data_IF_881069418055
#
_entry.id   IF_881069418055
#
_cell.length_a   1.000
_cell.length_b   1.000
_cell.length_c   1.000
_cell.angle_alpha   90.00
_cell.angle_beta   90.00
_cell.angle_gamma   90.00
#
_symmetry.space_group_name_H-M   'P 1'
#
loop_
_entity.id
_entity.type
_entity.pdbx_description
1 polymer ?
#
# COMPACT_ATOMS: atom_id res chain seq x y z
N UNK A 1 10.45 18.53 -5.53
CA UNK A 1 8.86 17.90 -5.13
C UNK A 1 8.22 18.90 -6.21
N UNK A 2 7.77 18.71 -6.72
CA UNK A 2 6.85 19.38 -8.03
C UNK A 2 5.16 19.23 -7.47
N UNK A 3 4.55 20.27 -7.20
CA UNK A 3 3.42 19.67 -6.66
C UNK A 3 2.26 20.54 -7.70
N UNK A 4 1.21 19.88 -8.20
CA UNK A 4 0.67 20.29 -8.87
C UNK A 4 -0.97 20.60 -8.62
N UNK A 5 -1.81 21.47 -8.59
CA UNK A 5 -3.44 21.20 -8.23
C UNK A 5 -4.69 21.00 -9.49
N UNK A 6 -5.00 19.77 -9.61
CA UNK A 6 -5.82 18.99 -10.59
C UNK A 6 -7.38 19.46 -10.60
N UNK A 7 -8.39 19.20 -10.87
CA UNK A 7 -9.20 18.83 -10.95
C UNK A 7 -9.56 17.73 -11.69
N UNK A 8 -10.38 16.73 -10.96
CA UNK A 8 -10.66 15.40 -11.81
C UNK A 8 -12.71 15.72 -11.89
N UNK A 9 -12.98 14.87 -12.82
CA UNK A 9 -14.41 14.46 -13.28
C UNK A 9 -15.25 13.48 -12.29
N UNK A 10 -14.44 12.33 -11.60
CA UNK A 10 -14.36 11.12 -11.11
C UNK A 10 -13.75 11.36 -10.12
N UNK A 11 -13.56 10.79 -8.56
CA UNK A 11 -12.93 10.26 -7.86
C UNK A 11 -13.10 8.83 -7.80
N UNK A 12 -14.11 8.24 -7.41
CA UNK A 12 -14.28 6.75 -7.68
C UNK A 12 -14.08 6.17 -9.50
N UNK A 13 -13.21 5.33 -9.30
CA UNK A 13 -12.97 4.37 -10.33
C UNK A 13 -12.99 3.44 -10.50
N UNK A 14 -13.51 2.07 -11.46
CA UNK A 14 -13.83 0.71 -11.08
C UNK A 14 -12.34 0.05 -10.73
N UNK A 15 -12.29 -1.01 -9.62
CA UNK A 15 -10.97 -1.82 -9.57
C UNK A 15 -10.90 -2.62 -10.23
N UNK A 16 -9.54 -2.88 -10.66
CA UNK A 16 -8.96 -4.63 -11.31
C UNK A 16 -8.63 -5.07 -10.11
N UNK A 17 -8.47 -4.66 -8.76
CA UNK A 17 -8.31 -5.26 -7.66
C UNK A 17 -8.83 -6.67 -7.50
N UNK A 18 -8.89 -7.69 -7.67
CA UNK A 18 -9.59 -8.86 -6.61
C UNK A 18 -9.91 -8.58 -5.33
N UNK A 19 -11.55 -9.05 -4.99
CA UNK A 19 -12.25 -8.27 -3.81
C UNK A 19 -12.59 -6.92 -3.88
N UNK A 20 -12.33 -5.68 -4.76
CA UNK A 20 -12.13 -4.37 -4.83
C UNK A 20 -13.36 -3.69 -5.94
N UNK A 21 -14.42 -3.79 -5.42
CA UNK A 21 -15.37 -2.90 -6.30
C UNK A 21 -14.29 -1.52 -7.03
N UNK A 22 -13.62 -1.01 -6.25
CA UNK A 22 -13.54 0.43 -6.62
C UNK A 22 -12.43 1.20 -5.67
N UNK A 23 -11.67 1.98 -6.60
CA UNK A 23 -10.58 2.87 -5.81
C UNK A 23 -10.93 4.05 -6.13
N UNK A 24 -10.55 4.55 -4.97
CA UNK A 24 -10.44 6.29 -4.71
C UNK A 24 -9.06 6.70 -4.75
N UNK A 25 -8.82 7.62 -5.57
CA UNK A 25 -6.72 7.95 -5.74
C UNK A 25 -7.11 9.14 -5.33
N UNK A 26 -6.40 10.14 -4.48
CA UNK A 26 -7.07 11.34 -3.93
C UNK A 26 -5.51 12.55 -4.87
N UNK A 27 -4.31 11.59 -4.84
CA UNK A 27 -3.63 12.02 -5.55
C UNK A 27 -2.67 11.04 -7.10
N UNK A 28 -2.36 11.48 -8.08
CA UNK A 28 -1.60 11.00 -8.87
C UNK A 28 -0.01 11.22 -8.78
N UNK A 29 0.82 10.42 -8.48
CA UNK A 29 2.58 10.20 -8.09
C UNK A 29 2.29 10.08 -6.87
N UNK A 30 3.32 9.57 -5.94
CA UNK A 30 3.57 9.39 -4.65
C UNK A 30 4.89 10.08 -3.87
N UNK A 31 5.08 10.89 -3.14
CA UNK A 31 5.88 11.23 -2.20
C UNK A 31 6.90 9.99 -1.68
N UNK A 32 6.54 8.73 -1.21
CA UNK A 32 7.08 7.43 -1.06
C UNK A 32 8.19 7.30 -1.77
N UNK A 33 8.05 7.90 -3.25
CA UNK A 33 8.90 6.93 -3.85
C UNK A 33 9.51 5.98 -3.73
N UNK A 34 8.90 4.79 -3.62
CA UNK A 34 8.95 3.12 -3.84
C UNK A 34 9.53 3.14 -4.80
N UNK A 35 10.55 2.21 -5.12
CA UNK A 35 12.04 2.00 -6.03
C UNK A 35 11.13 1.13 -6.56
N UNK A 36 10.74 0.22 -6.35
CA UNK A 36 9.74 -1.14 -6.65
C UNK A 36 8.09 -1.16 -7.35
N UNK A 37 7.73 0.54 -6.86
CA UNK A 37 6.49 0.93 -7.25
C UNK A 37 5.89 0.36 -8.58
N UNK A 38 4.80 -0.17 -8.34
CA UNK A 38 4.30 -0.50 -9.72
C UNK A 38 3.69 0.63 -10.47
N UNK A 39 3.14 1.66 -9.41
CA UNK A 39 1.83 2.74 -9.92
C UNK A 39 2.94 3.59 -10.95
N UNK A 40 3.67 3.42 -11.11
CA UNK A 40 4.90 4.26 -11.75
C UNK A 40 4.47 4.47 -13.35
N UNK A 41 3.37 3.40 -13.58
CA UNK A 41 2.92 3.67 -15.22
C UNK A 41 2.15 5.11 -15.20
N UNK A 42 1.28 5.87 -14.40
CA UNK A 42 0.69 6.66 -13.90
C UNK A 42 0.96 8.00 -14.92
N UNK A 43 2.51 7.96 -14.61
CA UNK A 43 3.28 8.55 -15.44
C UNK A 43 3.06 9.35 -16.73
N UNK A 44 2.73 8.02 -17.37
CA UNK A 44 1.78 8.28 -18.51
C UNK A 44 0.56 9.19 -18.95
N UNK A 45 -0.10 9.43 -17.62
CA UNK A 45 -1.25 10.35 -17.72
C UNK A 45 -1.14 11.34 -16.75
N UNK A 46 0.08 11.94 -17.33
CA UNK A 46 0.05 13.63 -16.11
C UNK A 46 1.40 13.63 -17.15
N UNK A 47 0.93 15.37 -17.50
CA UNK A 47 2.21 16.06 -18.28
C UNK A 47 3.57 16.61 -17.04
N UNK A 48 4.19 15.37 -17.08
CA UNK A 48 5.39 15.37 -15.76
C UNK A 48 6.50 14.54 -16.50
N UNK A 49 7.69 15.64 -16.41
CA UNK A 49 9.22 14.88 -16.99
C UNK A 49 9.86 14.54 -15.76
N UNK A 50 9.14 14.53 -14.63
CA UNK A 50 9.98 14.37 -13.41
C UNK A 50 9.99 12.75 -13.08
N UNK A 51 10.46 12.07 -12.19
CA UNK A 51 10.70 10.82 -11.87
C UNK A 51 9.43 10.87 -10.82
N UNK A 52 9.05 9.13 -10.88
CA UNK A 52 8.32 9.21 -9.83
C UNK A 52 9.02 9.41 -8.54
N UNK A 53 8.09 9.75 -7.84
CA UNK A 53 8.12 10.31 -5.92
C UNK A 53 8.82 11.52 -6.10
N UNK A 54 8.90 12.49 -7.65
CA UNK A 54 9.42 13.75 -7.37
C UNK A 54 8.41 14.68 -7.83
N UNK A 55 6.86 14.38 -8.31
CA UNK A 55 6.11 14.97 -8.92
C UNK A 55 4.51 13.94 -7.76
N UNK A 56 3.68 15.60 -7.42
CA UNK A 56 2.51 15.16 -7.33
C UNK A 56 1.28 15.92 -7.83
N UNK A 57 0.45 15.02 -8.50
CA UNK A 57 -0.65 15.92 -8.90
C UNK A 57 -2.02 15.47 -7.31
N UNK A 58 -2.35 16.73 -7.24
CA UNK A 58 -3.58 16.84 -5.88
C UNK A 58 -4.93 17.04 -6.69
N UNK A 59 -5.69 16.15 -6.33
CA UNK A 59 -7.10 16.33 -6.58
C UNK A 59 -7.79 17.44 -6.40
N UNK A 60 -7.97 18.34 -6.14
CA UNK A 60 -8.26 19.54 -5.05
C UNK A 60 -10.03 19.95 -5.22
N UNK A 61 -10.47 19.15 -6.05
CA UNK A 61 -12.19 18.82 -6.13
C UNK A 61 -12.29 17.83 -5.97
N UNK A 62 -12.32 16.85 -5.19
CA UNK A 62 -12.30 15.84 -4.72
C UNK A 62 -13.67 16.01 -4.06
N UNK A 63 -13.98 16.77 -2.95
CA UNK A 63 -15.18 16.40 -2.28
C UNK A 63 -16.36 16.83 -3.31
N UNK A 64 -16.48 17.87 -4.33
CA UNK A 64 -17.77 18.07 -4.99
C UNK A 64 -17.41 17.00 -6.06
N UNK A 65 -16.64 15.94 -6.43
CA UNK A 65 -16.88 15.08 -7.16
C UNK A 65 -17.25 13.74 -6.46
N UNK A 66 -17.13 13.43 -5.28
CA UNK A 66 -17.54 12.59 -4.26
C UNK A 66 -19.24 12.41 -4.35
N UNK A 67 -19.70 13.61 -4.22
CA UNK A 67 -21.14 13.81 -3.74
C UNK A 67 -21.59 13.03 -5.21
N UNK A 68 -21.09 13.21 -6.62
CA UNK A 68 -21.55 13.09 -7.49
C UNK A 68 -21.35 11.71 -7.57
N UNK A 69 -20.29 10.97 -7.70
CA UNK A 69 -20.03 9.85 -8.19
C UNK A 69 -20.76 9.00 -6.51
N UNK A 70 -21.11 9.12 -5.85
CA UNK A 70 -22.12 8.23 -4.56
C UNK A 70 -23.24 8.31 -4.95
N UNK A 71 -23.94 9.39 -5.44
CA UNK A 71 -25.33 9.55 -6.65
C UNK A 71 -25.31 7.60 -7.39
N UNK A 72 -24.22 7.81 -8.01
CA UNK A 72 -23.87 6.58 -8.92
C UNK A 72 -23.87 5.33 -9.07
N UNK A 73 -22.93 5.21 -7.61
CA UNK A 73 -22.41 4.24 -7.20
C UNK A 73 -22.77 4.65 -5.42
N UNK A 74 -23.49 3.41 -5.06
CA UNK A 74 -24.19 3.60 -3.21
C UNK A 74 -23.69 2.66 -2.42
N UNK A 75 -23.18 1.63 -3.09
CA UNK A 75 -22.76 0.35 -2.35
C UNK A 75 -21.32 -0.24 -2.81
N UNK A 76 -20.74 -1.25 -2.13
CA UNK A 76 -19.55 -1.96 -2.24
C UNK A 76 -18.57 -1.96 -1.33
N UNK A 77 -17.14 -2.65 -2.03
CA UNK A 77 -15.67 -2.34 -1.66
C UNK A 77 -15.39 -1.15 -1.84
N UNK A 78 -14.24 -0.19 -1.63
CA UNK A 78 -13.59 0.94 -2.01
C UNK A 78 -12.08 0.14 -1.43
N UNK A 79 -11.24 0.44 -1.99
CA UNK A 79 -9.49 0.72 -1.84
C UNK A 79 -9.20 1.99 -2.12
N UNK A 80 -8.36 2.61 -1.15
CA UNK A 80 -8.12 4.67 -0.61
C UNK A 80 -6.78 4.29 -1.13
N UNK A 81 -6.59 4.57 -2.34
CA UNK A 81 -5.48 5.07 -3.16
C UNK A 81 -4.38 3.57 -3.69
N UNK A 82 -5.59 2.70 -4.44
CA UNK A 82 -4.67 1.55 -5.54
C UNK A 82 -3.28 2.22 -6.09
N UNK A 83 -3.42 3.38 -6.26
CA UNK A 83 -2.34 3.61 -7.54
C UNK A 83 -0.90 4.53 -6.70
N UNK A 84 -1.27 5.01 -5.43
CA UNK A 84 -0.47 6.31 -4.86
C UNK A 84 -0.96 5.83 -3.25
N UNK A 85 -0.26 6.95 -2.01
CA UNK A 85 -0.40 6.49 -0.67
C UNK A 85 -1.64 7.54 -0.47
N UNK A 86 -2.63 7.04 0.07
CA UNK A 86 -3.29 8.02 0.73
C UNK A 86 -3.11 9.16 2.02
N UNK A 87 -1.86 8.49 2.50
CA UNK A 87 -1.38 9.29 3.54
C UNK A 87 0.07 9.74 3.40
N UNK A 88 0.19 10.03 2.21
CA UNK A 88 1.24 10.63 1.61
C UNK A 88 2.23 11.55 2.62
N UNK A 89 3.22 12.43 2.76
CA UNK A 89 3.60 13.47 3.47
C UNK A 89 2.75 14.65 3.40
N UNK A 90 2.39 15.04 1.77
CA UNK A 90 1.52 15.64 1.38
C UNK A 90 -0.01 16.12 2.23
N UNK A 91 -0.03 14.72 2.15
CA UNK A 91 -1.63 14.91 2.96
C UNK A 91 -1.75 15.47 4.30
N UNK A 92 -0.69 15.74 4.97
CA UNK A 92 -0.20 16.57 6.25
C UNK A 92 -0.95 18.09 6.03
N UNK A 93 -0.87 18.30 4.65
CA UNK A 93 -1.42 19.88 4.39
C UNK A 93 -2.90 20.05 3.84
N UNK A 94 -2.89 19.03 2.39
CA UNK A 94 -3.97 19.16 1.80
C UNK A 94 -5.72 18.65 2.51
N UNK A 95 -5.29 17.63 3.61
CA UNK A 95 -6.58 16.61 4.08
C UNK A 95 -7.37 16.30 3.21
N UNK A 96 -7.16 15.75 2.46
CA UNK A 96 -8.44 15.25 1.00
C UNK A 96 -8.94 14.01 1.38
N UNK A 97 -7.57 13.20 1.90
CA UNK A 97 -8.04 11.75 2.32
C UNK A 97 -9.25 11.87 3.66
N UNK A 98 -8.54 12.57 4.36
CA UNK A 98 -9.16 12.91 6.23
C UNK A 98 -10.94 13.30 5.21
N UNK A 99 -10.94 14.29 4.38
CA UNK A 99 -12.59 14.80 4.23
C UNK A 99 -13.13 13.70 3.37
N UNK A 100 -12.42 12.59 2.54
CA UNK A 100 -13.26 11.44 2.03
C UNK A 100 -13.82 10.65 2.63
N UNK A 101 -12.79 10.21 3.96
CA UNK A 101 -13.35 9.37 5.09
C UNK A 101 -14.68 10.51 5.34
N UNK A 102 -14.75 11.39 6.13
CA UNK A 102 -15.78 12.09 6.62
C UNK A 102 -17.34 12.06 6.10
N UNK A 103 -16.55 12.17 4.26
CA UNK A 103 -17.93 11.33 3.77
C UNK A 103 -18.36 10.54 3.88
N UNK A 104 -17.54 9.81 3.85
CA UNK A 104 -17.69 7.97 3.65
C UNK A 104 -17.94 6.92 4.44
N UNK A 105 -17.68 7.61 6.03
CA UNK A 105 -18.98 7.67 7.18
C UNK A 105 -19.78 7.06 7.45
N UNK A 106 -20.43 8.02 7.01
CA UNK A 106 -22.09 7.88 6.63
C UNK A 106 -22.60 7.51 5.52
N UNK A 107 -22.27 6.57 4.96
CA UNK A 107 -22.57 5.48 3.67
C UNK A 107 -22.66 4.53 3.99
N UNK A 108 -22.82 3.43 2.49
CA UNK A 108 -22.87 2.09 2.56
C UNK A 108 -21.50 1.14 2.20
N UNK A 109 -20.57 2.13 1.88
CA UNK A 109 -19.25 1.44 1.60
C UNK A 109 -18.05 0.88 2.67
N UNK A 110 -17.61 -0.16 2.21
CA UNK A 110 -16.75 -0.97 3.22
C UNK A 110 -15.41 -0.09 2.65
N UNK A 111 -14.45 0.54 3.40
CA UNK A 111 -13.33 1.00 3.13
C UNK A 111 -12.04 0.38 3.34
N UNK A 112 -11.23 0.08 2.86
CA UNK A 112 -9.88 -0.54 2.88
C UNK A 112 -8.71 0.69 2.76
N UNK A 113 -8.25 0.89 3.53
CA UNK A 113 -6.68 1.77 3.50
C UNK A 113 -5.11 1.11 3.80
N UNK A 114 -4.70 1.17 2.50
CA UNK A 114 -3.24 0.82 2.66
C UNK A 114 -2.63 1.72 2.58
N UNK A 115 -1.66 1.61 3.77
CA UNK A 115 -0.55 2.87 3.99
C UNK A 115 1.15 2.19 3.95
N UNK A 116 1.98 3.24 3.70
CA UNK A 116 3.33 3.41 4.78
C UNK A 116 3.71 4.36 5.49
N UNK A 117 2.46 4.92 5.75
CA UNK A 117 2.45 6.49 6.65
C UNK A 117 1.95 6.18 8.18
N UNK A 118 2.62 6.56 9.13
CA UNK A 118 2.03 6.38 10.33
C UNK A 118 0.87 8.09 10.53
N UNK A 119 1.04 8.57 9.69
CA UNK A 119 0.04 9.69 9.39
C UNK A 119 -1.81 9.39 9.30
N UNK A 120 -1.98 8.10 9.10
CA UNK A 120 -3.40 8.00 9.29
C UNK A 120 -3.89 7.61 10.70
N UNK A 121 -2.74 7.38 11.70
CA UNK A 121 -3.31 8.03 12.99
C UNK A 121 -3.72 9.08 13.68
N UNK A 122 -3.16 10.11 12.50
CA UNK A 122 -4.55 11.16 12.94
C UNK A 122 -5.58 11.30 12.74
N UNK A 123 -6.24 10.36 11.70
CA UNK A 123 -7.72 10.51 11.50
C UNK A 123 -8.50 9.29 11.96
N UNK A 124 -7.90 9.23 13.33
CA UNK A 124 -8.45 7.91 14.31
C UNK A 124 -10.01 8.49 14.99
N UNK A 125 -9.90 9.72 14.90
CA UNK A 125 -11.38 10.54 15.52
C UNK A 125 -12.60 10.08 14.19
N UNK A 126 -11.96 10.17 12.84
CA UNK A 126 -13.24 9.74 11.83
C UNK A 126 -13.19 8.13 11.60
N UNK A 127 -12.14 7.27 12.12
CA UNK A 127 -11.98 6.16 12.06
C UNK A 127 -13.24 5.17 12.80
N UNK A 128 -13.26 6.07 14.15
CA UNK A 128 -14.08 5.31 14.69
C UNK A 128 -15.36 5.67 14.70
N UNK A 129 -15.82 6.50 13.66
CA UNK A 129 -17.17 6.90 13.26
C UNK A 129 -17.75 5.65 12.04
N UNK A 130 -16.77 4.89 11.96
CA UNK A 130 -17.30 3.72 10.80
C UNK A 130 -17.59 2.77 11.75
N UNK A 131 -18.44 1.70 11.37
CA UNK A 131 -19.03 0.33 11.87
C UNK A 131 -17.59 -0.46 11.78
N UNK A 132 -16.99 -1.38 12.68
CA UNK A 132 -15.86 -1.83 12.55
C UNK A 132 -15.55 -2.82 11.37
N UNK A 133 -17.06 -3.33 10.76
CA UNK A 133 -16.89 -3.92 9.80
C UNK A 133 -17.07 -3.49 8.25
N UNK A 134 -16.72 -2.11 8.39
CA UNK A 134 -16.67 -1.15 7.31
C UNK A 134 -15.56 -0.64 7.02
N UNK A 135 -14.43 -0.84 7.99
CA UNK A 135 -13.20 0.09 7.94
C UNK A 135 -12.28 -1.07 8.16
N UNK A 136 -11.28 -1.11 7.52
CA UNK A 136 -9.91 -1.67 7.51
C UNK A 136 -8.86 -0.88 6.93
N UNK A 137 -7.17 -1.00 8.04
CA UNK A 137 -6.72 -0.41 8.00
C UNK A 137 -5.50 -1.22 8.41
N UNK A 138 -4.92 -1.12 6.79
CA UNK A 138 -3.36 -1.87 6.25
C UNK A 138 -2.29 -0.79 6.22
N UNK A 139 -0.70 -1.71 7.16
CA UNK A 139 0.41 -1.05 6.31
C UNK A 139 1.06 -2.06 6.13
N UNK A 140 1.90 -1.65 4.10
CA UNK A 140 2.90 -2.08 3.95
C UNK A 140 4.23 -2.03 4.96
N UNK A 141 4.58 -3.45 5.45
CA UNK A 141 5.45 -3.98 5.96
C UNK A 141 6.61 -4.86 5.04
N UNK A 142 7.64 -4.30 4.32
CA UNK A 142 8.21 -5.40 3.75
C UNK A 142 9.49 -5.36 4.54
N UNK A 143 9.95 -4.92 5.07
CA UNK A 143 11.66 -4.84 5.79
C UNK A 143 11.31 -4.40 7.18
N UNK A 144 11.84 -5.04 7.83
CA UNK A 144 12.79 -4.69 8.79
C UNK A 144 13.72 -3.92 9.40
N UNK A 145 14.62 -3.42 8.74
CA UNK A 145 16.05 -2.71 8.63
C UNK A 145 15.39 -1.44 7.94
N UNK A 146 16.06 -0.25 8.53
CA UNK A 146 15.88 0.81 8.71
C UNK A 146 16.52 1.19 6.95
N UNK A 147 17.58 0.76 7.19
CA UNK A 147 18.58 0.93 5.22
C UNK A 147 18.24 0.08 4.38
N UNK A 148 17.43 -0.92 4.61
CA UNK A 148 16.75 -1.40 3.84
C UNK A 148 15.37 -0.84 3.11
N UNK A 149 14.77 0.25 3.96
CA UNK A 149 13.51 0.48 3.85
C UNK A 149 14.02 2.45 3.41
N UNK A 150 15.20 2.48 3.40
CA UNK A 150 16.06 3.75 2.86
C UNK A 150 16.16 3.22 1.34
N UNK A 151 16.92 2.35 1.18
CA UNK A 151 16.81 1.99 -0.31
C UNK A 151 15.76 1.62 -0.93
N UNK A 152 14.65 1.12 -0.37
CA UNK A 152 13.78 1.10 -1.26
C UNK A 152 12.21 1.50 -1.53
N UNK A 153 12.27 2.38 -0.35
CA UNK A 153 10.94 3.07 0.39
C UNK A 153 11.11 4.80 1.14
N UNK A 154 12.48 5.40 0.41
CA UNK A 154 12.86 6.00 1.41
C UNK A 154 11.72 7.49 1.61
N UNK A 155 11.04 7.91 1.01
CA UNK A 155 9.73 9.03 1.66
C UNK A 155 8.49 8.24 2.43
N UNK A 156 8.53 6.98 3.06
CA UNK A 156 8.09 6.64 3.73
C UNK A 156 8.09 6.83 5.23
N UNK A 157 7.50 6.52 6.11
CA UNK A 157 7.80 6.63 7.57
C UNK A 157 8.58 5.28 8.00
N UNK A 158 9.11 5.14 8.68
CA UNK A 158 10.36 4.39 9.62
C UNK A 158 9.17 3.34 9.93
N UNK A 159 10.15 1.65 10.20
CA UNK A 159 9.29 0.52 9.93
C UNK A 159 8.55 0.56 11.27
N UNK A 160 9.56 0.78 12.78
CA UNK A 160 8.85 0.85 13.90
C UNK A 160 7.63 2.19 13.83
N UNK A 161 7.66 2.95 13.23
CA UNK A 161 6.79 4.24 13.29
C UNK A 161 5.54 3.46 12.66
N UNK A 162 5.44 2.73 11.75
CA UNK A 162 4.28 1.76 10.87
C UNK A 162 3.57 0.54 11.90
N UNK A 163 4.90 0.18 12.45
CA UNK A 163 4.05 -0.78 13.43
C UNK A 163 3.28 -0.56 14.76
N UNK A 164 4.35 0.80 15.39
CA UNK A 164 3.80 1.23 16.15
C UNK A 164 2.12 2.20 15.88
N UNK A 165 1.87 2.95 15.03
CA UNK A 165 0.52 2.94 14.47
C UNK A 165 -0.47 2.04 14.01
N UNK A 166 -0.20 0.66 13.32
CA UNK A 166 -0.45 -0.28 13.66
C UNK A 166 -1.31 -1.12 15.04
N UNK A 167 -0.72 -1.09 15.42
CA UNK A 167 -0.58 -1.02 17.14
C UNK A 167 -2.04 -0.37 17.90
N UNK A 168 -1.64 0.92 17.56
CA UNK A 168 -2.86 2.15 18.12
C UNK A 168 -3.72 2.02 17.71
N UNK A 169 -4.03 1.53 16.27
CA UNK A 169 -5.40 1.61 15.39
C UNK A 169 -5.96 0.36 15.72
N UNK A 170 -5.02 -0.63 16.34
CA UNK A 170 -6.06 -2.41 16.35
C UNK A 170 -6.80 -2.49 17.76
N UNK A 171 -5.88 -1.52 18.93
CA UNK A 171 -6.47 -1.09 20.10
C UNK A 171 -7.64 0.29 20.27
N UNK A 172 -7.78 0.60 18.97
CA UNK A 172 -9.32 1.42 18.92
C UNK A 172 -9.97 0.50 18.26
N UNK A 173 -10.20 -0.76 18.70
CA UNK A 173 -10.98 -1.82 17.88
C UNK A 173 -11.45 -1.77 16.23
N UNK A 174 -10.31 -1.39 15.41
CA UNK A 174 -10.52 -1.37 14.16
C UNK A 174 -10.04 -2.27 13.33
N UNK A 175 -10.41 -2.94 12.58
CA UNK A 175 -9.71 -4.33 11.47
C UNK A 175 -8.73 -3.69 11.08
N UNK A 176 -7.25 -4.64 11.19
CA UNK A 176 -6.05 -4.36 10.74
C UNK A 176 -5.32 -5.68 9.92
N UNK A 177 -4.59 -5.01 9.14
CA UNK A 177 -3.93 -6.18 8.35
C UNK A 177 -2.15 -5.26 8.03
N UNK A 178 -1.53 -6.43 7.64
CA UNK A 178 -0.42 -6.23 6.94
C UNK A 178 -0.60 -6.86 5.79
N UNK A 179 0.38 -6.03 4.89
CA UNK A 179 0.71 -6.22 3.02
C UNK A 179 2.75 -6.74 3.44
N UNK A 180 2.66 -7.62 2.89
CA UNK A 180 4.03 -7.99 2.52
C UNK A 180 4.27 -7.84 0.90
N UNK A 181 3.86 -6.76 0.16
CA UNK A 181 3.85 -6.30 -1.08
C UNK A 181 5.11 -5.19 -1.83
N UNK A 182 5.92 -5.58 -2.67
CA UNK A 182 6.42 -7.34 -2.85
C UNK A 182 7.42 -7.49 -1.61
N UNK A 183 7.00 -8.98 -2.29
CA UNK A 183 7.60 -10.14 -0.76
C UNK A 183 9.35 -10.14 -1.69
N UNK A 184 10.29 -9.55 -1.08
CA UNK A 184 12.15 -10.13 -1.46
C UNK A 184 12.72 -10.83 -1.10
N UNK A 185 12.61 -12.12 -2.05
CA UNK A 185 13.53 -13.14 -1.60
C UNK A 185 15.04 -12.64 -1.23
N UNK A 186 15.08 -13.42 0.14
CA UNK A 186 16.65 -13.03 1.02
C UNK A 186 16.33 -11.91 1.64
N UNK A 187 15.58 -11.08 1.38
CA UNK A 187 15.62 -9.39 2.43
C UNK A 187 14.45 -9.55 3.28
N UNK A 188 13.30 -9.97 2.58
CA UNK A 188 11.99 -10.14 3.52
C UNK A 188 11.80 -11.13 4.58
N UNK A 189 11.60 -10.75 5.71
CA UNK A 189 11.67 -11.62 6.61
C UNK A 189 10.38 -12.09 7.34
N UNK A 190 9.30 -12.93 6.84
CA UNK A 190 8.08 -12.94 7.01
C UNK A 190 7.61 -13.30 8.54
N UNK A 191 8.16 -14.17 8.93
CA UNK A 191 8.36 -14.95 10.34
C UNK A 191 8.37 -13.46 11.15
N UNK A 192 9.57 -12.91 11.40
CA UNK A 192 9.92 -11.67 12.15
C UNK A 192 8.90 -10.69 11.54
N UNK A 193 8.54 -10.57 10.76
CA UNK A 193 7.28 -9.20 10.08
C UNK A 193 6.19 -10.02 11.44
N UNK A 194 5.25 -11.42 11.29
CA UNK A 194 4.26 -11.81 11.36
C UNK A 194 4.56 -11.97 12.99
N UNK A 195 5.74 -11.89 13.84
CA UNK A 195 5.90 -12.56 15.15
C UNK A 195 5.98 -11.01 15.74
N UNK A 196 5.92 -9.98 14.80
CA UNK A 196 5.79 -8.39 15.33
C UNK A 196 4.17 -7.77 15.29
N UNK A 197 3.81 -8.37 14.19
CA UNK A 197 1.96 -7.79 14.39
C UNK A 197 1.16 -8.53 14.28
N UNK A 198 1.36 -10.05 14.29
CA UNK A 198 0.30 -10.68 14.48
C UNK A 198 -0.62 -10.30 15.73
N UNK A 199 -0.09 -10.07 16.83
CA UNK A 199 -1.11 -9.57 17.98
C UNK A 199 -2.15 -7.81 17.86
N UNK A 200 -1.55 -7.58 16.38
CA UNK A 200 -2.22 -6.25 16.00
C UNK A 200 -3.30 -6.58 14.59
N UNK A 201 -2.88 -7.79 13.87
CA UNK A 201 -3.59 -7.80 13.08
C UNK A 201 -5.23 -8.95 12.52
N UNK A 202 -5.64 -9.11 11.80
CA UNK A 202 -6.62 -9.87 11.51
C UNK A 202 -6.43 -10.73 10.71
N UNK A 203 -5.52 -10.51 9.42
CA UNK A 203 -4.86 -11.17 8.20
C UNK A 203 -3.30 -10.61 8.04
N UNK A 204 -2.42 -11.42 7.36
CA UNK A 204 -1.45 -10.82 6.94
C UNK A 204 -1.13 -11.55 5.01
N UNK A 205 -1.07 -10.18 4.08
CA UNK A 205 -1.29 -10.24 3.11
C UNK A 205 0.00 -10.44 2.38
N UNK A 206 0.37 -11.24 1.30
CA UNK A 206 1.92 -11.22 0.95
C UNK A 206 1.66 -11.69 -0.64
N UNK A 207 2.61 -10.77 -1.40
CA UNK A 207 2.11 -10.56 -3.01
C UNK A 207 3.82 -10.76 -3.09
N UNK A 208 3.62 -11.68 -4.35
CA UNK A 208 5.60 -12.05 -4.87
C UNK A 208 6.21 -10.70 -5.70
N UNK A 209 7.23 -10.47 -6.21
CA UNK A 209 7.46 -9.89 -6.41
C UNK A 209 7.79 -10.08 -8.19
N UNK A 210 7.13 -9.19 -9.06
CA UNK A 210 6.85 -9.31 -10.54
C UNK A 210 8.12 -8.14 -11.19
N UNK A 211 9.45 -8.97 -11.08
CA UNK A 211 10.29 -8.53 -11.74
C UNK A 211 10.15 -8.57 -13.18
N UNK A 212 9.16 -8.79 -14.28
CA UNK A 212 8.71 -8.59 -15.95
C UNK A 212 8.78 -6.76 -16.18
N UNK A 213 7.92 -6.18 -15.19
CA UNK A 213 7.66 -4.67 -15.82
C UNK A 213 9.17 -3.95 -14.91
N UNK A 214 9.56 -3.99 -13.69
CA UNK A 214 10.76 -3.57 -12.79
C UNK A 214 11.89 -3.89 -13.08
N UNK A 215 12.57 -5.13 -14.05
CA UNK A 215 13.83 -5.73 -14.15
C UNK A 215 14.60 -4.76 -13.62
N UNK A 216 15.19 -3.64 -14.32
CA UNK A 216 16.30 -3.25 -14.77
C UNK A 216 16.69 -2.38 -13.66
N UNK A 217 15.33 -1.56 -12.70
CA UNK A 217 15.82 -0.95 -11.71
C UNK A 217 16.29 -1.62 -10.34
N UNK A 218 15.50 -2.62 -10.30
CA UNK A 218 15.01 -3.87 -9.08
C UNK A 218 16.88 -4.19 -9.36
N UNK A 219 16.99 -4.72 -10.56
CA UNK A 219 18.04 -5.88 -10.65
C UNK A 219 19.55 -4.83 -10.68
N UNK A 220 19.33 -3.17 -10.82
CA UNK A 220 19.98 -2.08 -10.50
C UNK A 220 20.53 -2.31 -9.03
N UNK A 221 19.38 -2.14 -7.93
CA UNK A 221 19.69 -1.89 -6.34
C UNK A 221 20.19 -3.20 -6.26
N UNK A 222 19.83 -4.33 -6.47
CA UNK A 222 20.44 -6.03 -5.62
C UNK A 222 21.83 -5.73 -6.11
N UNK A 223 21.93 -5.24 -7.14
CA UNK A 223 23.96 -5.41 -7.30
C UNK A 223 24.40 -4.31 -6.61
N UNK A 224 23.71 -3.03 -6.67
CA UNK A 224 24.59 -2.16 -5.65
C UNK A 224 24.13 -2.36 -4.27
N UNK A 225 23.54 -2.64 -3.84
CA UNK A 225 23.34 -3.10 -2.04
C UNK A 225 23.36 -4.45 -1.97
N UNK A 226 22.81 -5.48 -2.23
CA UNK A 226 22.92 -6.78 -2.21
C UNK A 226 23.68 -7.96 -2.93
N UNK A 227 24.97 -7.58 -3.46
CA UNK A 227 25.56 -8.62 -4.05
C UNK A 227 26.03 -9.96 -4.27
N UNK A 228 25.54 -10.68 -2.98
CA UNK A 228 25.41 -11.67 -2.31
C UNK A 228 23.89 -12.35 -3.33
N UNK A 229 22.89 -11.39 -3.17
CA UNK A 229 21.80 -12.08 -3.82
C UNK A 229 21.72 -11.78 -5.10
N UNK A 230 22.51 -11.92 -6.00
CA UNK A 230 22.54 -11.05 -7.70
C UNK A 230 21.99 -12.57 -8.45
N UNK A 231 22.57 -13.54 -8.21
CA UNK A 231 22.46 -14.96 -8.73
C UNK A 231 20.83 -15.20 -8.70
N UNK A 232 20.56 -15.22 -7.46
CA UNK A 232 19.17 -15.85 -7.00
C UNK A 232 17.89 -15.07 -7.90
N UNK A 233 18.06 -13.75 -7.87
CA UNK A 233 17.68 -12.50 -8.34
C UNK A 233 17.61 -13.06 -9.98
N UNK A 234 18.70 -13.55 -10.40
CA UNK A 234 18.87 -13.68 -11.86
C UNK A 234 17.82 -15.31 -12.12
N UNK A 235 17.99 -15.78 -11.29
CA UNK A 235 17.10 -17.24 -11.02
C UNK A 235 16.28 -16.81 -11.42
N UNK A 236 15.00 -16.09 -10.49
CA UNK A 236 13.78 -15.80 -10.17
C UNK A 236 13.65 -14.86 -11.20
N UNK A 237 14.35 -14.23 -12.01
CA UNK A 237 13.92 -13.44 -13.27
C UNK A 237 13.76 -14.57 -14.57
N UNK A 238 14.74 -15.79 -14.54
CA UNK A 238 14.66 -16.55 -15.83
C UNK A 238 13.71 -17.74 -14.98
N UNK A 239 13.12 -18.12 -14.08
CA UNK A 239 12.37 -18.90 -13.60
C UNK A 239 11.53 -18.24 -12.22
N UNK A 240 10.49 -17.89 -12.83
CA UNK A 240 9.36 -17.15 -11.99
C UNK A 240 8.80 -18.13 -11.16
N UNK A 241 8.40 -19.74 -11.91
CA UNK A 241 7.80 -20.83 -11.53
C UNK A 241 8.56 -21.29 -9.70
N UNK A 242 9.64 -21.39 -10.10
CA UNK A 242 10.84 -21.45 -8.89
C UNK A 242 10.39 -20.49 -7.70
N UNK A 243 10.66 -19.55 -7.84
CA UNK A 243 10.42 -18.69 -6.91
C UNK A 243 9.17 -18.81 -5.95
N UNK A 244 8.20 -18.64 -6.81
CA UNK A 244 6.85 -18.77 -6.22
C UNK A 244 6.82 -20.17 -5.44
N UNK A 245 6.82 -21.33 -6.14
CA UNK A 245 7.04 -22.77 -5.46
C UNK A 245 7.75 -22.71 -3.97
N UNK A 246 9.08 -21.63 -3.83
CA UNK A 246 9.49 -21.45 -2.99
C UNK A 246 8.75 -20.65 -2.08
N UNK A 247 8.33 -19.97 -2.28
CA UNK A 247 7.16 -18.66 -1.39
C UNK A 247 6.27 -19.60 -0.91
N UNK A 248 5.62 -20.32 -2.03
CA UNK A 248 4.48 -20.77 -1.60
C UNK A 248 4.71 -21.75 -0.37
N UNK A 249 5.68 -22.66 -0.03
CA UNK A 249 6.23 -23.71 0.76
C UNK A 249 6.48 -22.49 2.29
N UNK A 250 7.10 -21.46 2.28
CA UNK A 250 7.27 -20.81 3.45
C UNK A 250 6.11 -20.27 3.71
N UNK A 251 5.17 -19.86 3.18
CA UNK A 251 3.57 -19.28 3.14
C UNK A 251 2.87 -20.69 4.35
N UNK A 252 3.29 -21.39 3.33
CA UNK A 252 2.36 -22.85 3.94
C UNK A 252 3.09 -23.54 5.18
N UNK A 253 4.46 -23.21 5.45
CA UNK A 253 5.18 -23.20 6.51
C UNK A 253 3.93 -22.41 8.05
N UNK A 254 4.06 -21.21 7.46
CA UNK A 254 4.12 -20.16 8.49
C UNK A 254 1.89 -20.53 8.63
N UNK A 255 1.36 -20.74 8.01
CA UNK A 255 -0.03 -21.10 8.51
C UNK A 255 0.15 -22.47 9.01
N UNK A 256 0.59 -23.30 9.15
CA UNK A 256 0.75 -24.42 9.65
C UNK A 256 1.22 -24.09 11.35
N UNK A 257 2.09 -22.90 11.81
CA UNK A 257 2.46 -22.57 13.07
C UNK A 257 1.84 -21.19 13.60
N UNK A 258 0.76 -21.13 12.86
CA UNK A 258 0.67 -19.19 12.86
C UNK A 258 -1.11 -19.20 12.83
N UNK A 259 -2.28 -18.69 14.08
CA UNK A 259 -3.58 -18.57 13.66
C UNK A 259 -4.32 -17.60 12.81
N UNK A 260 -3.75 -16.35 12.94
CA UNK A 260 -3.50 -15.48 11.69
C UNK A 260 -3.57 -15.93 10.02
N UNK A 261 -4.92 -15.60 9.81
CA UNK A 261 -5.25 -15.86 8.21
C UNK A 261 -3.80 -15.22 7.26
N UNK A 262 -3.83 -16.00 6.34
CA UNK A 262 -2.19 -15.45 5.63
C UNK A 262 -3.18 -15.74 3.83
N UNK A 263 -2.74 -14.65 3.59
CA UNK A 263 -3.19 -14.60 1.70
C UNK A 263 -1.99 -14.54 1.13
N UNK A 264 -2.24 -15.07 0.16
CA UNK A 264 -0.50 -15.81 -0.78
C UNK A 264 -1.76 -14.86 -1.87
N UNK A 265 -0.69 -13.68 -3.09
CA UNK A 265 -1.13 -13.48 -4.07
C UNK A 265 0.09 -13.45 -5.04
N UNK A 266 -0.45 -14.06 -6.16
CA UNK A 266 0.42 -14.62 -6.97
C UNK A 266 0.05 -14.55 -8.41
N UNK A 267 0.72 -13.37 -8.96
CA UNK A 267 0.30 -12.54 -10.14
C UNK A 267 1.13 -13.53 -11.46
#
# INVERSE_FOLDING_TARGET
MIIKEKKCSSIISNSEIYGVDYSINPYTGCEHGCKYCYATFMKRFTDHDESWGEFVDVKINSRQVLENDLMKKNKGSILLSSVTDPYQPLEKKYEITRRILERLSNTKFEVNILTKSKLVTRDLDILKEFKSERISVGFTVNFLDENDKEIWEPGASEILDRIEALAKISRNNIDCYVHVGPYFEGITNLEKILNKTENYIEELQIESINLNKRDKIIMKIIRENYPHLIEDYKKIKENKFSHIQSLEKKVNKLRKERTVPIKLFLE
#
